data_IF_446582713638
#
_entry.id   IF_446582713638
#
_cell.length_a   1.000
_cell.length_b   1.000
_cell.length_c   1.000
_cell.angle_alpha   90.00
_cell.angle_beta   90.00
_cell.angle_gamma   90.00
#
_symmetry.space_group_name_H-M   'P 1'
#
loop_
_entity.id
_entity.type
_entity.pdbx_description
1 polymer ?
#
# COMPACT_ATOMS: atom_id res chain seq x y z
N UNK A 1 -33.81 5.34 9.79
CA UNK A 1 -32.36 5.24 10.51
C UNK A 1 -31.03 6.01 9.64
N UNK A 2 -30.56 7.14 10.42
CA UNK A 2 -29.20 7.63 9.97
C UNK A 2 -28.26 6.90 9.97
N UNK A 3 -27.59 6.95 8.64
CA UNK A 3 -26.94 6.05 8.50
C UNK A 3 -25.25 6.90 9.66
N UNK A 4 -24.96 5.74 10.41
CA UNK A 4 -23.60 6.04 11.48
C UNK A 4 -22.50 6.55 10.33
N UNK A 5 -22.19 8.00 10.00
CA UNK A 5 -21.15 8.30 9.61
C UNK A 5 -19.73 7.77 10.52
N UNK A 6 -19.25 6.61 9.51
CA UNK A 6 -18.33 5.79 10.22
C UNK A 6 -17.06 6.89 10.61
N UNK A 7 -16.72 7.09 9.96
CA UNK A 7 -15.20 8.12 9.98
C UNK A 7 -15.42 8.96 11.44
N UNK A 8 -16.71 8.91 11.96
CA UNK A 8 -16.47 9.30 13.57
C UNK A 8 -16.37 8.50 14.59
N UNK A 9 -16.06 7.78 14.22
CA UNK A 9 -16.16 6.33 15.10
C UNK A 9 -14.58 6.16 16.08
N UNK A 10 -14.94 6.38 17.31
CA UNK A 10 -13.70 6.31 17.47
C UNK A 10 -13.16 5.49 18.54
N UNK A 11 -11.92 5.00 19.51
CA UNK A 11 -11.03 4.31 19.61
C UNK A 11 -10.62 4.60 21.02
N UNK A 12 -11.07 6.37 21.36
CA UNK A 12 -10.75 7.06 22.84
C UNK A 12 -9.44 7.92 22.16
N UNK A 13 -8.54 7.79 21.46
CA UNK A 13 -7.76 8.14 20.57
C UNK A 13 -7.71 8.79 19.50
N UNK A 14 -8.15 8.26 18.01
CA UNK A 14 -8.38 8.44 17.07
C UNK A 14 -9.46 8.01 16.79
N UNK A 15 -9.87 9.03 15.63
CA UNK A 15 -11.26 8.77 14.73
C UNK A 15 -10.65 7.42 13.34
N UNK A 16 -11.70 6.90 13.07
CA UNK A 16 -11.48 5.85 12.28
C UNK A 16 -11.57 6.82 10.79
N UNK A 17 -11.61 7.90 10.62
CA UNK A 17 -11.29 9.18 9.49
C UNK A 17 -9.83 9.35 9.61
N UNK A 18 -9.27 9.92 10.97
CA UNK A 18 -7.89 9.62 11.59
C UNK A 18 -6.92 8.50 10.84
N UNK A 19 -7.76 7.70 11.06
CA UNK A 19 -6.76 6.09 10.99
C UNK A 19 -6.91 6.42 9.45
N UNK A 20 -7.93 6.24 9.00
CA UNK A 20 -7.42 5.99 7.28
C UNK A 20 -6.77 7.18 6.41
N UNK A 21 -6.50 8.38 7.21
CA UNK A 21 -5.97 9.53 6.67
C UNK A 21 -4.56 8.79 6.44
N UNK A 22 -3.76 8.74 7.88
CA UNK A 22 -2.90 8.13 8.44
C UNK A 22 -2.04 7.04 7.42
N UNK A 23 -2.94 5.87 7.33
CA UNK A 23 -3.01 5.00 6.39
C UNK A 23 -2.98 5.10 4.69
N UNK A 24 -3.49 6.28 4.68
CA UNK A 24 -3.25 7.00 3.06
C UNK A 24 -1.66 7.25 2.87
N UNK A 25 -1.22 8.40 3.71
CA UNK A 25 0.50 9.02 3.84
C UNK A 25 1.28 8.10 4.31
N UNK A 26 0.74 7.20 5.14
CA UNK A 26 2.19 6.05 5.46
C UNK A 26 2.08 4.97 4.52
N UNK A 27 1.19 4.49 3.34
CA UNK A 27 1.37 3.81 2.20
C UNK A 27 1.85 4.39 1.30
N UNK A 28 1.45 6.19 1.18
CA UNK A 28 2.23 7.08 0.28
C UNK A 28 3.68 6.94 0.31
N UNK A 29 4.21 7.62 1.71
CA UNK A 29 5.45 7.05 1.81
C UNK A 29 6.06 5.87 1.73
N UNK A 30 5.82 5.18 1.95
CA UNK A 30 6.07 3.21 1.68
C UNK A 30 6.48 2.79 0.11
N UNK A 31 5.46 3.56 -0.50
CA UNK A 31 5.76 3.40 -1.86
C UNK A 31 6.51 4.40 -2.41
N UNK A 32 6.75 5.46 -1.75
CA UNK A 32 7.89 6.37 -2.33
C UNK A 32 9.23 5.94 -1.82
N UNK A 33 9.49 5.46 -0.71
CA UNK A 33 10.52 4.73 -0.30
C UNK A 33 11.31 3.51 -0.92
N UNK A 34 10.38 3.07 -1.86
CA UNK A 34 10.41 1.76 -2.75
C UNK A 34 10.09 1.78 -4.04
N UNK A 35 10.48 2.85 -4.90
CA UNK A 35 10.01 3.34 -5.91
C UNK A 35 10.03 2.21 -6.99
N UNK A 36 11.16 1.39 -6.97
CA UNK A 36 11.40 0.17 -7.78
C UNK A 36 10.14 -1.04 -8.06
N UNK A 37 9.70 -1.30 -6.93
CA UNK A 37 8.54 -2.28 -6.62
C UNK A 37 7.32 -1.48 -6.40
N UNK A 38 7.05 -0.30 -6.48
CA UNK A 38 5.71 0.48 -6.52
C UNK A 38 5.28 1.11 -7.78
N UNK A 39 3.69 1.04 -7.83
CA UNK A 39 2.93 1.77 -9.03
C UNK A 39 1.89 1.95 -8.34
N UNK A 40 1.26 3.16 -9.64
CA UNK A 40 -0.01 3.48 -9.46
C UNK A 40 -0.87 3.29 -10.77
N UNK A 41 -2.11 2.94 -10.43
CA UNK A 41 -3.43 3.24 -11.66
C UNK A 41 -4.53 3.66 -11.43
N UNK A 42 -5.64 4.52 -12.13
CA UNK A 42 -6.47 5.03 -12.58
C UNK A 42 -7.61 3.72 -12.17
N UNK A 43 -7.20 2.63 -12.83
CA UNK A 43 -8.38 1.55 -13.55
C UNK A 43 -7.90 0.05 -12.86
N UNK A 44 -9.26 -0.58 -12.48
CA UNK A 44 -8.79 -1.68 -11.72
C UNK A 44 -8.82 -2.62 -12.51
N UNK A 45 -9.02 -4.15 -11.87
CA UNK A 45 -8.19 -5.36 -13.23
C UNK A 45 -9.99 -5.16 -14.26
N UNK A 46 -10.85 -4.82 -13.40
CA UNK A 46 -11.95 -4.54 -15.21
C UNK A 46 -11.94 -3.53 -15.95
N UNK A 47 -10.86 -2.72 -15.61
CA UNK A 47 -10.37 -1.95 -16.09
C UNK A 47 -11.38 -0.25 -16.20
N UNK A 48 -11.88 -0.49 -14.79
CA UNK A 48 -12.84 0.62 -14.03
C UNK A 48 -12.39 1.46 -13.38
N UNK A 49 -12.37 2.75 -13.50
CA UNK A 49 -12.38 3.35 -12.38
C UNK A 49 -12.98 3.68 -11.27
N UNK A 50 -12.40 3.92 -10.14
CA UNK A 50 -13.70 4.60 -8.99
C UNK A 50 -13.41 5.96 -8.74
N UNK A 51 -14.37 6.94 -8.67
CA UNK A 51 -14.77 8.32 -8.85
C UNK A 51 -13.88 8.92 -7.34
N UNK A 52 -13.25 9.51 -7.63
CA UNK A 52 -12.29 10.34 -6.68
C UNK A 52 -10.78 9.26 -5.84
N UNK A 53 -10.99 8.47 -6.26
CA UNK A 53 -9.96 7.38 -5.67
C UNK A 53 -8.57 6.50 -7.01
N UNK A 54 -7.87 6.69 -7.07
CA UNK A 54 -6.70 5.76 -7.67
C UNK A 54 -6.21 4.57 -6.42
N UNK A 55 -5.35 3.36 -7.36
CA UNK A 55 -4.74 2.30 -6.95
C UNK A 55 -3.44 2.87 -6.85
N UNK A 56 -2.91 2.37 -5.43
CA UNK A 56 -1.44 2.71 -5.19
C UNK A 56 -0.87 1.29 -4.89
N UNK A 57 -0.19 0.61 -5.41
CA UNK A 57 0.40 -0.52 -5.04
C UNK A 57 1.99 -1.01 -5.15
N UNK A 58 2.35 -2.25 -4.43
CA UNK A 58 3.66 -2.63 -3.95
C UNK A 58 3.56 -3.82 -4.62
N UNK A 59 4.64 -4.71 -5.06
CA UNK A 59 4.45 -5.58 -5.82
C UNK A 59 5.70 -6.55 -4.91
N UNK A 60 5.83 -7.04 -3.77
CA UNK A 60 6.39 -7.87 -2.99
C UNK A 60 6.95 -8.97 -3.49
N UNK A 61 7.63 -9.95 -2.91
CA UNK A 61 8.23 -11.35 -3.34
C UNK A 61 7.06 -12.11 -2.89
N UNK A 62 6.28 -11.75 -2.05
CA UNK A 62 5.13 -12.39 -0.97
C UNK A 62 4.02 -12.35 -1.72
N UNK A 63 3.46 -11.18 -2.71
CA UNK A 63 2.39 -10.58 -3.65
C UNK A 63 2.24 -9.03 -3.02
N UNK A 64 1.05 -9.15 -3.95
CA UNK A 64 1.03 -7.29 -4.26
C UNK A 64 0.28 -6.80 -2.71
N UNK A 65 0.74 -5.35 -2.19
CA UNK A 65 0.36 -4.56 -1.39
C UNK A 65 -0.89 -3.60 -1.95
N UNK A 66 -1.83 -3.47 -1.65
CA UNK A 66 -2.77 -2.36 -2.67
C UNK A 66 -3.38 -1.36 -2.10
N UNK A 67 -3.86 -0.34 -2.09
CA UNK A 67 -4.98 0.62 -1.25
C UNK A 67 -5.18 1.81 -2.42
N UNK A 68 -6.56 1.65 -2.27
CA UNK A 68 -7.22 3.14 -2.93
C UNK A 68 -6.74 3.94 -1.65
N UNK A 69 -6.69 5.11 -3.12
CA UNK A 69 -5.92 6.72 -1.87
C UNK A 69 -6.86 7.58 -2.67
N UNK A 70 -6.93 8.71 -1.93
CA UNK A 70 -7.66 9.69 -2.97
C UNK A 70 -6.99 10.31 -3.73
N UNK A 71 -7.57 11.29 -4.77
CA UNK A 71 -7.22 11.59 -6.01
C UNK A 71 -6.27 12.92 -6.08
N UNK A 72 -6.45 13.66 -4.84
CA UNK A 72 -5.14 14.39 -4.23
C UNK A 72 -3.86 13.80 -3.96
N UNK A 73 -3.83 12.59 -3.81
CA UNK A 73 -2.72 12.22 -3.57
C UNK A 73 -1.66 11.92 -5.22
N UNK A 74 -2.46 12.03 -6.36
CA UNK A 74 -2.02 11.13 -7.19
C UNK A 74 -0.79 12.06 -7.77
N UNK A 75 -0.77 13.34 -7.88
CA UNK A 75 0.82 14.24 -8.40
C UNK A 75 1.67 13.73 -7.15
N UNK A 76 1.68 13.28 -5.76
CA UNK A 76 2.49 13.36 -4.93
C UNK A 76 2.74 11.56 -5.34
N UNK A 77 2.11 10.60 -5.42
CA UNK A 77 2.76 9.13 -5.33
C UNK A 77 3.51 9.20 -6.94
N UNK A 78 4.67 10.06 -7.08
CA UNK A 78 6.15 9.57 -7.71
C UNK A 78 6.39 8.29 -8.53
N UNK A 79 5.45 6.58 -8.29
CA UNK A 79 6.13 6.08 -8.81
C UNK A 79 5.66 6.09 -10.41
N UNK A 80 5.86 4.51 -10.90
CA UNK A 80 5.79 4.18 -11.78
C UNK A 80 4.07 4.03 -12.53
N UNK A 81 3.51 4.44 -13.39
CA UNK A 81 2.16 4.10 -13.69
C UNK A 81 1.97 3.42 -14.78
N UNK A 82 0.74 2.34 -14.08
CA UNK A 82 0.58 1.32 -15.20
C UNK A 82 -0.87 1.27 -15.72
N UNK A 83 -1.49 0.93 -16.67
CA UNK A 83 -2.32 1.28 -17.77
C UNK A 83 -3.62 1.07 -16.80
N UNK A 84 -3.95 -0.40 -16.39
CA UNK A 84 -4.38 -0.98 -15.67
C UNK A 84 -4.03 -1.99 -14.59
N UNK A 85 -4.88 -2.52 -13.67
CA UNK A 85 -4.19 -3.89 -12.67
C UNK A 85 -4.62 -4.65 -12.83
N UNK A 86 -4.43 -5.35 -14.03
CA UNK A 86 -4.34 -6.11 -15.04
C UNK A 86 -4.32 -7.33 -13.92
N UNK A 87 -2.84 -7.96 -13.47
CA UNK A 87 -2.59 -8.49 -12.54
C UNK A 87 -2.83 -8.70 -11.00
N UNK A 88 -4.09 -8.42 -10.37
CA UNK A 88 -4.71 -8.37 -9.37
C UNK A 88 -4.84 -9.65 -8.77
N UNK A 89 -3.92 -10.27 -7.85
CA UNK A 89 -4.14 -11.15 -7.43
C UNK A 89 -4.92 -11.87 -6.63
N UNK A 90 -6.48 -11.27 -6.12
CA UNK A 90 -7.23 -11.46 -5.41
C UNK A 90 -7.20 -11.54 -4.03
N UNK A 91 -5.89 -10.60 -3.51
CA UNK A 91 -6.03 -10.83 -2.09
C UNK A 91 -6.96 -10.19 -1.23
N UNK A 92 -6.68 -10.54 -0.04
CA UNK A 92 -7.35 -9.88 1.35
C UNK A 92 -6.52 -9.17 2.30
N UNK A 93 -7.61 -8.43 3.36
CA UNK A 93 -6.45 -7.36 4.28
C UNK A 93 -5.84 -8.17 5.11
N UNK A 94 -6.21 -9.63 5.49
CA UNK A 94 -5.36 -10.52 6.00
C UNK A 94 -4.14 -10.83 5.22
N UNK A 95 -4.22 -11.04 3.95
CA UNK A 95 -3.04 -10.93 2.88
C UNK A 95 -1.95 -10.08 3.13
N UNK A 96 -2.67 -9.13 2.51
CA UNK A 96 -2.08 -7.05 2.94
C UNK A 96 -1.33 -7.70 4.32
N UNK A 97 -1.43 -7.35 5.61
CA UNK A 97 -1.00 -7.31 6.47
C UNK A 97 0.20 -8.94 6.60
N UNK A 98 -0.29 -9.96 6.24
CA UNK A 98 0.57 -10.98 6.21
C UNK A 98 2.13 -10.54 5.40
N UNK A 99 1.85 -9.55 4.15
CA UNK A 99 2.98 -9.25 3.05
C UNK A 99 3.22 -7.94 3.97
N UNK A 100 2.91 -7.37 5.06
CA UNK A 100 3.30 -6.16 5.46
C UNK A 100 3.85 -6.27 6.38
N UNK A 101 4.10 -6.94 6.73
CA UNK A 101 4.96 -7.60 8.17
C UNK A 101 5.94 -8.17 7.33
N UNK A 102 5.74 -9.33 6.02
CA UNK A 102 6.91 -9.68 5.83
C UNK A 102 7.94 -9.08 5.12
N UNK A 103 7.23 -7.68 4.62
CA UNK A 103 8.45 -7.10 3.96
C UNK A 103 9.34 -5.95 5.38
N UNK A 104 8.65 -5.97 6.63
CA UNK A 104 9.57 -5.10 7.53
C UNK A 104 10.71 -6.35 7.92
N UNK A 105 10.01 -7.62 7.89
CA UNK A 105 11.10 -8.37 8.47
C UNK A 105 12.51 -8.48 7.20
N UNK A 106 12.08 -8.36 5.92
CA UNK A 106 13.20 -8.34 4.89
C UNK A 106 13.71 -6.65 4.81
N UNK A 107 13.18 -6.43 5.30
CA UNK A 107 14.09 -4.73 5.51
C UNK A 107 15.07 -4.91 6.66
N UNK A 108 14.60 -5.53 7.38
CA UNK A 108 15.97 -6.00 8.58
C UNK A 108 17.16 -6.95 7.96
N UNK A 109 16.74 -7.96 7.07
CA UNK A 109 17.50 -8.84 6.87
C UNK A 109 18.53 -8.32 5.83
N UNK A 110 18.23 -7.66 4.45
CA UNK A 110 18.93 -6.94 3.80
C UNK A 110 20.05 -5.41 4.15
N UNK A 111 19.73 -5.31 5.73
CA UNK A 111 20.42 -4.26 6.29
C UNK A 111 21.41 -5.21 7.34
N UNK A 112 21.75 -6.50 7.44
CA UNK A 112 22.32 -7.51 7.86
C UNK A 112 23.82 -7.62 7.54
N UNK A 113 25.13 -6.97 7.63
CA UNK A 113 25.95 -7.29 7.22
C UNK A 113 26.07 -8.46 6.55
N UNK A 114 26.69 -8.81 5.32
CA UNK A 114 26.63 -10.67 4.77
C UNK A 114 28.27 -10.59 5.44
N UNK A 115 27.66 -11.55 5.96
CA UNK A 115 29.23 -12.17 6.79
C UNK A 115 30.24 -12.72 5.93
N UNK A 116 31.27 -12.00 5.92
CA UNK A 116 32.18 -12.88 4.48
C UNK A 116 32.56 -13.85 5.35
N UNK A 117 32.34 -15.15 3.92
CA UNK A 117 32.69 -16.45 4.66
C UNK A 117 33.89 -16.28 4.87
N UNK A 118 34.72 -17.21 6.02
CA UNK A 118 35.70 -17.45 6.38
C UNK A 118 36.90 -17.84 5.14
N UNK A 119 37.62 -17.54 4.05
CA UNK A 119 38.49 -17.57 3.44
C UNK A 119 39.17 -18.81 4.04
N UNK A 120 39.52 -19.99 3.47
CA UNK A 120 40.04 -21.14 4.04
C UNK A 120 41.38 -20.87 3.93
#
# INVERSE_FOLDING_TARGET
MTATNTNNVSDGYHTFGELYEHRHLLFLNLALANPGIAYKTWLNHKKEASKGWFILGMNTEEGQITYHLPEEYWIAAEVREIEYHSDYDGHTSKDVCYRLSRFAVRQVESRKPAWPSPTK
#
